data_IF_113081589820
#
_entry.id   IF_113081589820
#
_cell.length_a   1.000
_cell.length_b   1.000
_cell.length_c   1.000
_cell.angle_alpha   90.00
_cell.angle_beta   90.00
_cell.angle_gamma   90.00
#
_symmetry.space_group_name_H-M   'P 1'
#
loop_
_entity.id
_entity.type
_entity.pdbx_description
1 polymer ?
#
# COMPACT_ATOMS: atom_id res chain seq x y z
N UNK A 1 -27.18 -9.54 19.75
CA UNK A 1 -25.97 -9.17 18.68
C UNK A 1 -24.83 -8.71 19.76
N UNK A 2 -23.85 -9.25 20.39
CA UNK A 2 -23.34 -9.05 20.96
C UNK A 2 -21.55 -8.16 20.42
N UNK A 3 -21.49 -6.97 21.11
CA UNK A 3 -20.16 -6.43 20.13
C UNK A 3 -19.45 -6.76 20.66
N UNK A 4 -18.42 -7.54 20.12
CA UNK A 4 -17.01 -8.38 20.29
C UNK A 4 -15.42 -7.20 20.91
N UNK A 5 -16.13 -5.90 21.38
CA UNK A 5 -15.22 -4.58 21.65
C UNK A 5 -16.03 -4.75 23.02
N UNK A 6 -17.11 -5.14 23.60
CA UNK A 6 -17.29 -4.87 25.08
C UNK A 6 -17.13 -6.30 25.96
N UNK A 7 -16.30 -5.30 26.82
CA UNK A 7 -15.87 -6.54 27.75
C UNK A 7 -16.72 -5.43 29.07
N UNK A 8 -17.27 -6.38 29.57
CA UNK A 8 -18.02 -5.66 30.95
C UNK A 8 -17.28 -5.49 32.23
N UNK A 9 -16.25 -6.30 32.14
CA UNK A 9 -14.57 -6.14 32.82
C UNK A 9 -14.10 -5.01 32.72
N UNK A 10 -14.21 -4.29 31.45
CA UNK A 10 -13.37 -3.16 31.23
C UNK A 10 -13.79 -1.83 31.58
N UNK A 11 -15.83 -1.69 32.61
CA UNK A 11 -16.07 -0.60 33.09
C UNK A 11 -15.14 -0.31 33.97
N UNK A 12 -14.58 0.78 34.10
CA UNK A 12 -13.75 1.18 35.11
C UNK A 12 -14.48 2.06 36.40
N UNK A 13 -14.57 1.39 37.26
CA UNK A 13 -15.39 1.69 38.50
C UNK A 13 -15.44 3.10 38.53
N UNK A 14 -16.20 3.83 38.53
CA UNK A 14 -16.40 5.23 38.49
C UNK A 14 -16.01 5.77 39.84
N UNK A 15 -16.35 4.84 40.98
CA UNK A 15 -15.71 5.05 42.40
C UNK A 15 -13.80 4.55 42.28
N UNK A 16 -13.27 4.04 41.28
CA UNK A 16 -12.27 4.30 41.56
C UNK A 16 -11.84 5.31 40.92
N UNK A 17 -12.24 6.25 39.82
CA UNK A 17 -12.26 7.00 39.00
C UNK A 17 -12.27 8.27 39.87
N UNK A 18 -12.92 8.72 40.82
CA UNK A 18 -13.33 9.91 41.67
C UNK A 18 -11.99 9.80 43.25
N UNK A 19 -11.78 8.02 43.68
CA UNK A 19 -10.83 8.27 44.49
C UNK A 19 -9.25 9.16 44.62
N UNK A 20 -9.02 8.99 42.88
CA UNK A 20 -7.24 8.85 42.60
C UNK A 20 -7.51 10.15 42.18
N UNK A 21 -8.19 11.30 42.47
CA UNK A 21 -8.14 12.84 42.48
C UNK A 21 -7.62 13.39 43.41
N UNK A 22 -6.04 12.85 43.76
CA UNK A 22 -5.39 14.34 44.70
C UNK A 22 -4.17 13.37 44.85
N UNK A 23 -2.89 13.63 43.95
CA UNK A 23 -1.51 13.21 44.45
C UNK A 23 -0.98 13.31 43.42
N UNK A 24 -1.15 14.93 42.70
CA UNK A 24 -0.11 15.05 42.11
C UNK A 24 1.41 15.05 42.54
N UNK A 25 2.24 14.19 41.91
CA UNK A 25 3.57 13.78 41.45
C UNK A 25 4.36 15.12 41.01
N UNK A 26 4.31 15.98 41.68
CA UNK A 26 5.40 17.47 41.77
C UNK A 26 5.64 18.32 43.12
N UNK A 27 6.57 18.08 43.86
CA UNK A 27 6.55 19.16 44.66
C UNK A 27 7.55 18.14 46.21
N UNK A 28 8.80 18.11 45.81
CA UNK A 28 9.66 18.34 46.92
C UNK A 28 9.73 18.91 48.21
N UNK A 29 8.97 18.08 49.11
CA UNK A 29 8.56 18.79 50.81
C UNK A 29 9.88 18.51 51.16
N UNK A 30 10.44 20.57 51.24
CA UNK A 30 11.93 19.72 51.94
C UNK A 30 11.51 19.77 53.41
N UNK A 31 12.02 19.93 54.65
CA UNK A 31 11.79 19.57 56.14
C UNK A 31 11.69 21.19 56.27
N UNK A 32 11.03 22.01 56.53
CA UNK A 32 10.57 23.25 57.20
C UNK A 32 10.99 22.85 58.64
N UNK A 33 12.19 23.12 58.80
CA UNK A 33 12.43 23.26 60.55
C UNK A 33 12.73 24.49 60.57
N UNK A 34 11.26 24.94 61.59
CA UNK A 34 10.60 25.46 61.94
C UNK A 34 9.99 25.56 63.64
N UNK A 35 11.32 26.20 64.16
CA UNK A 35 11.41 26.53 65.52
C UNK A 35 10.05 25.76 66.47
N UNK A 36 10.57 25.61 67.66
CA UNK A 36 10.12 25.59 69.09
C UNK A 36 8.09 25.39 69.23
N UNK A 37 7.89 23.85 69.79
CA UNK A 37 7.23 24.24 70.96
C UNK A 37 6.95 22.50 71.31
N UNK A 38 7.31 22.70 72.79
CA UNK A 38 7.46 21.16 73.11
C UNK A 38 6.74 20.04 73.58
N UNK A 39 6.80 19.04 73.38
CA UNK A 39 5.81 17.69 73.30
C UNK A 39 6.60 16.46 72.73
N UNK A 40 7.24 15.49 73.75
CA UNK A 40 7.89 14.07 73.01
C UNK A 40 6.14 13.99 72.33
N UNK A 41 6.65 13.54 70.60
CA UNK A 41 5.96 12.66 69.90
C UNK A 41 6.67 10.96 70.13
N UNK A 42 5.61 10.29 70.61
CA UNK A 42 5.17 8.95 70.64
C UNK A 42 5.55 8.21 69.48
N UNK A 43 6.66 7.00 69.87
CA UNK A 43 7.14 6.48 68.43
C UNK A 43 6.95 5.78 67.91
N UNK A 44 6.08 5.99 66.56
CA UNK A 44 5.27 5.25 65.96
C UNK A 44 6.50 5.38 64.84
N UNK A 45 6.94 4.05 64.67
CA UNK A 45 8.09 3.14 63.56
C UNK A 45 7.16 2.31 63.06
N UNK A 46 6.50 3.23 62.45
CA UNK A 46 5.73 2.91 60.74
C UNK A 46 7.19 3.02 60.21
N UNK A 47 7.70 1.77 59.51
CA UNK A 47 8.94 1.56 59.28
C UNK A 47 8.61 1.93 57.39
N UNK A 48 8.90 3.33 57.36
CA UNK A 48 8.21 3.88 55.79
C UNK A 48 9.26 2.79 55.04
N UNK A 49 8.59 2.08 53.98
CA UNK A 49 9.44 1.45 53.04
C UNK A 49 10.96 2.51 52.80
N UNK A 50 11.72 1.65 53.05
CA UNK A 50 13.10 2.94 53.07
C UNK A 50 13.29 2.81 51.83
N UNK A 51 14.33 4.28 51.38
CA UNK A 51 14.57 4.62 49.70
C UNK A 51 14.96 3.33 48.82
N UNK A 52 16.11 2.52 49.33
CA UNK A 52 16.43 1.88 48.82
C UNK A 52 15.57 0.55 48.68
N UNK A 53 14.29 0.69 49.06
CA UNK A 53 13.47 -0.88 48.49
C UNK A 53 12.46 -0.04 47.52
N UNK A 54 12.63 1.20 47.39
CA UNK A 54 11.41 1.94 46.23
C UNK A 54 12.58 1.70 45.12
N UNK A 55 13.68 2.12 45.11
CA UNK A 55 14.71 2.15 44.38
C UNK A 55 15.08 0.35 43.46
N UNK A 56 14.76 -0.21 44.09
CA UNK A 56 15.33 -1.53 43.97
C UNK A 56 13.80 -2.41 42.99
N UNK A 57 12.55 -1.50 43.56
CA UNK A 57 11.06 -1.81 42.52
C UNK A 57 11.47 -1.38 41.37
N UNK A 58 11.86 -0.15 41.78
CA UNK A 58 12.24 0.58 40.04
C UNK A 58 12.81 0.30 39.03
N UNK A 59 13.83 -0.18 39.38
CA UNK A 59 15.12 -0.93 38.65
C UNK A 59 14.46 -2.62 37.87
N UNK A 60 13.48 -3.26 39.18
CA UNK A 60 12.73 -4.44 38.49
C UNK A 60 12.02 -4.11 37.25
N UNK A 61 11.22 -2.97 37.67
CA UNK A 61 10.05 -2.43 36.88
C UNK A 61 10.59 -2.31 35.58
N UNK A 62 11.82 -1.55 35.27
CA UNK A 62 12.77 -0.51 34.22
C UNK A 62 12.90 -1.97 33.39
N UNK A 63 13.42 -3.55 34.31
CA UNK A 63 14.18 -4.50 33.14
C UNK A 63 13.07 -5.19 33.25
N UNK A 64 11.92 -5.22 33.81
CA UNK A 64 10.64 -5.83 33.06
C UNK A 64 9.64 -5.59 31.73
N UNK A 65 10.14 -4.12 31.77
CA UNK A 65 9.89 -2.76 30.72
C UNK A 65 10.58 -3.45 29.89
N UNK A 66 11.93 -3.03 29.52
CA UNK A 66 12.48 -3.75 28.84
C UNK A 66 12.71 -5.03 28.11
N UNK A 67 12.60 -5.94 28.64
CA UNK A 67 12.66 -7.15 28.31
C UNK A 67 11.38 -7.51 27.53
N UNK A 68 9.82 -6.95 28.22
CA UNK A 68 9.14 -7.28 27.41
C UNK A 68 9.16 -6.45 26.20
N UNK A 69 9.78 -5.08 26.02
CA UNK A 69 9.76 -4.48 24.71
C UNK A 69 11.10 -5.14 23.41
N UNK A 70 12.07 -5.54 23.91
CA UNK A 70 13.23 -6.76 23.21
C UNK A 70 11.97 -8.00 22.41
N UNK A 71 11.07 -8.30 22.97
CA UNK A 71 10.84 -9.76 22.90
C UNK A 71 9.19 -9.03 22.09
N UNK A 72 9.22 -8.09 22.07
CA UNK A 72 7.39 -7.33 21.52
C UNK A 72 8.46 -6.67 20.36
N UNK A 73 9.73 -6.53 20.06
CA UNK A 73 10.74 -6.23 19.03
C UNK A 73 10.62 -7.26 17.59
N UNK A 74 11.04 -8.49 18.61
CA UNK A 74 11.92 -9.80 17.57
C UNK A 74 10.59 -10.19 17.29
N UNK A 75 9.00 -9.88 18.05
CA UNK A 75 8.12 -10.59 17.33
C UNK A 75 7.84 -10.16 15.87
N UNK A 76 7.50 -8.64 16.37
CA UNK A 76 7.58 -7.36 15.49
C UNK A 76 8.44 -8.12 13.67
N UNK A 77 9.31 -8.17 13.85
CA UNK A 77 10.23 -8.43 13.01
C UNK A 77 9.63 -9.82 12.25
N UNK A 78 10.22 -10.83 13.16
CA UNK A 78 9.36 -11.66 12.69
C UNK A 78 7.79 -12.07 12.00
N UNK A 79 6.88 -11.11 11.98
CA UNK A 79 5.79 -10.97 11.59
C UNK A 79 5.79 -10.11 10.25
N UNK A 80 6.91 -9.51 10.39
CA UNK A 80 7.40 -8.17 9.03
C UNK A 80 7.72 -9.54 8.18
N UNK A 81 9.20 -10.24 8.59
CA UNK A 81 9.55 -11.57 7.77
C UNK A 81 8.54 -11.96 6.86
N UNK A 82 7.54 -12.82 7.80
CA UNK A 82 6.63 -13.63 7.23
C UNK A 82 5.47 -12.32 6.59
N UNK A 83 4.84 -11.45 6.48
CA UNK A 83 4.46 -10.84 5.59
C UNK A 83 5.29 -10.41 3.98
N UNK A 84 6.53 -10.55 4.34
CA UNK A 84 7.53 -9.96 3.14
C UNK A 84 7.33 -11.70 2.17
N UNK A 85 7.40 -12.26 3.26
CA UNK A 85 7.02 -13.51 2.14
C UNK A 85 6.07 -14.04 1.48
N UNK A 86 5.29 -13.78 2.00
CA UNK A 86 3.74 -14.50 2.29
C UNK A 86 3.24 -13.17 0.50
N UNK A 87 3.89 -11.48 0.46
CA UNK A 87 3.48 -10.59 -0.19
C UNK A 87 4.39 -10.95 -1.22
N UNK A 88 5.55 -11.93 -1.55
CA UNK A 88 6.25 -12.03 -2.42
C UNK A 88 5.69 -13.39 -3.27
N UNK A 89 5.30 -14.08 -2.57
CA UNK A 89 4.16 -15.55 -3.12
C UNK A 89 2.85 -14.97 -3.81
N UNK A 90 2.85 -13.98 -3.34
CA UNK A 90 1.40 -12.87 -4.12
C UNK A 90 1.27 -12.40 -5.24
N UNK A 91 2.92 -11.51 -4.95
CA UNK A 91 3.47 -10.95 -6.37
C UNK A 91 3.97 -11.74 -7.89
N UNK A 92 4.39 -13.21 -7.15
CA UNK A 92 4.44 -14.62 -8.16
C UNK A 92 3.51 -14.65 -9.08
N UNK A 93 2.16 -14.61 -7.98
CA UNK A 93 1.12 -15.43 -8.61
C UNK A 93 0.12 -14.90 -9.05
N UNK A 94 0.14 -12.88 -8.91
CA UNK A 94 -0.54 -12.31 -9.68
C UNK A 94 0.10 -11.95 -11.36
N UNK A 95 1.71 -12.21 -11.35
CA UNK A 95 2.14 -12.00 -12.62
C UNK A 95 1.83 -13.59 -13.55
N UNK A 96 1.47 -14.98 -12.49
CA UNK A 96 1.18 -15.54 -13.34
C UNK A 96 -0.37 -15.67 -13.91
N UNK A 97 -1.16 -14.79 -12.88
CA UNK A 97 -2.29 -14.65 -13.64
C UNK A 97 -2.28 -13.54 -14.80
N UNK A 98 -1.40 -12.18 -14.60
CA UNK A 98 -1.42 -11.45 -15.82
C UNK A 98 -0.91 -12.33 -17.34
N UNK A 99 -0.32 -13.46 -17.20
CA UNK A 99 -0.02 -13.73 -18.18
C UNK A 99 -1.17 -14.52 -18.36
N UNK A 100 -2.03 -15.12 -17.91
CA UNK A 100 -3.40 -16.12 -18.08
C UNK A 100 -4.17 -14.95 -18.44
N UNK A 101 -4.40 -13.95 -18.50
CA UNK A 101 -5.31 -12.79 -18.90
C UNK A 101 -5.05 -11.96 -20.46
N UNK A 102 -3.45 -12.10 -20.54
CA UNK A 102 -3.11 -12.12 -22.09
C UNK A 102 -3.29 -13.05 -22.67
N UNK A 103 -3.03 -14.32 -22.37
CA UNK A 103 -3.04 -15.40 -23.42
C UNK A 103 -4.60 -15.45 -23.77
N UNK A 104 -5.52 -15.27 -22.48
CA UNK A 104 -6.91 -15.12 -23.01
C UNK A 104 -7.50 -14.00 -23.77
N UNK A 105 -6.91 -13.15 -23.71
CA UNK A 105 -6.83 -11.67 -24.72
C UNK A 105 -6.80 -12.02 -25.93
N UNK A 106 -5.42 -12.51 -26.34
CA UNK A 106 -4.88 -13.60 -27.12
C UNK A 106 -5.81 -14.73 -28.46
N UNK A 107 -6.03 -15.30 -27.10
CA UNK A 107 -7.42 -16.08 -27.58
C UNK A 107 -8.43 -15.95 -28.34
N UNK A 108 -8.81 -14.65 -27.41
CA UNK A 108 -10.03 -13.72 -28.21
C UNK A 108 -9.56 -13.21 -29.74
N UNK A 109 -8.60 -12.94 -29.90
CA UNK A 109 -8.30 -11.91 -30.73
C UNK A 109 -8.10 -13.11 -32.02
N UNK A 110 -7.75 -14.28 -31.79
CA UNK A 110 -7.77 -15.20 -32.88
C UNK A 110 -8.79 -16.28 -33.13
N UNK A 111 -9.92 -15.86 -32.15
CA UNK A 111 -11.13 -15.94 -32.81
C UNK A 111 -12.00 -14.90 -33.45
N UNK A 112 -11.85 -13.88 -32.76
CA UNK A 112 -12.95 -12.62 -33.90
C UNK A 112 -11.43 -12.78 -35.33
N UNK A 113 -10.36 -12.99 -35.54
CA UNK A 113 -9.62 -13.56 -36.52
C UNK A 113 -10.22 -14.50 -37.57
N UNK A 114 -10.95 -15.51 -36.97
CA UNK A 114 -11.59 -16.52 -37.39
C UNK A 114 -12.72 -16.38 -37.64
N UNK A 115 -13.53 -15.54 -36.66
CA UNK A 115 -14.95 -15.30 -37.37
C UNK A 115 -14.73 -13.97 -38.57
N UNK A 116 -14.18 -13.22 -38.44
CA UNK A 116 -13.73 -12.44 -39.85
C UNK A 116 -13.25 -13.35 -41.27
N UNK A 117 -12.68 -14.57 -41.01
CA UNK A 117 -12.71 -15.34 -42.41
C UNK A 117 -13.96 -16.13 -42.29
N UNK A 118 -14.62 -16.54 -41.63
CA UNK A 118 -15.84 -17.29 -41.57
C UNK A 118 -17.23 -16.71 -42.34
N UNK A 119 -17.04 -15.58 -41.69
CA UNK A 119 -18.04 -14.49 -42.67
C UNK A 119 -17.91 -14.45 -43.77
N UNK A 120 -16.25 -13.85 -44.35
CA UNK A 120 -16.31 -14.16 -45.65
C UNK A 120 -16.73 -15.54 -46.69
N UNK A 121 -16.38 -16.54 -46.13
CA UNK A 121 -16.81 -18.04 -46.35
C UNK A 121 -18.09 -18.36 -46.64
N UNK A 122 -19.04 -17.60 -45.00
CA UNK A 122 -20.31 -17.80 -45.57
C UNK A 122 -21.19 -16.40 -46.65
N UNK A 123 -20.53 -16.07 -46.34
CA UNK A 123 -20.69 -14.71 -47.80
C UNK A 123 -20.56 -15.50 -49.05
N UNK A 124 -19.24 -15.92 -49.77
CA UNK A 124 -19.30 -16.89 -50.17
C UNK A 124 -20.27 -17.50 -50.76
N UNK A 125 -20.52 -18.77 -50.27
CA UNK A 125 -21.50 -19.76 -49.75
C UNK A 125 -23.38 -19.38 -50.24
N UNK A 126 -23.59 -18.08 -49.52
CA UNK A 126 -24.50 -17.36 -49.80
C UNK A 126 -24.44 -16.76 -51.36
N UNK A 127 -23.77 -16.42 -51.62
CA UNK A 127 -23.41 -15.93 -53.19
C UNK A 127 -23.77 -17.15 -54.35
N UNK A 128 -23.52 -17.99 -53.84
CA UNK A 128 -23.44 -19.49 -55.04
C UNK A 128 -24.79 -19.82 -54.82
N UNK A 129 -25.46 -20.11 -54.11
CA UNK A 129 -27.07 -20.41 -53.75
C UNK A 129 -28.25 -19.48 -54.27
N UNK A 130 -27.87 -18.10 -54.47
CA UNK A 130 -28.22 -17.37 -54.91
C UNK A 130 -28.07 -17.02 -56.34
N UNK A 131 -27.29 -17.08 -56.73
CA UNK A 131 -26.99 -17.07 -58.29
C UNK A 131 -27.80 -18.23 -59.43
N UNK A 132 -27.50 -19.25 -59.04
CA UNK A 132 -28.55 -20.62 -59.43
C UNK A 132 -29.74 -19.88 -59.28
N UNK A 133 -30.44 -19.87 -58.16
CA UNK A 133 -32.32 -19.45 -57.86
C UNK A 133 -32.53 -18.39 -59.07
N UNK A 134 -31.50 -17.39 -59.06
CA UNK A 134 -31.80 -16.09 -60.32
C UNK A 134 -31.76 -16.72 -61.51
N UNK A 135 -30.99 -17.63 -61.97
CA UNK A 135 -30.63 -18.11 -63.38
C UNK A 135 -31.71 -19.16 -63.38
N UNK A 136 -32.23 -20.22 -62.74
CA UNK A 136 -33.35 -20.88 -62.74
C UNK A 136 -34.53 -20.36 -62.59
N UNK A 137 -34.82 -19.41 -62.40
CA UNK A 137 -36.03 -18.61 -62.31
C UNK A 137 -36.59 -17.29 -63.02
N UNK A 138 -35.96 -17.22 -64.44
CA UNK A 138 -36.21 -15.99 -64.76
C UNK A 138 -35.40 -16.55 -66.46
N UNK A 139 -36.19 -16.23 -68.00
CA UNK A 139 -35.67 -15.89 -68.95
C UNK A 139 -35.93 -14.54 -69.14
N UNK A 140 -34.73 -14.13 -69.71
CA UNK A 140 -34.87 -13.21 -70.69
C UNK A 140 -34.31 -11.75 -69.99
N UNK A 141 -33.24 -11.25 -70.40
CA UNK A 141 -32.38 -10.41 -71.06
C UNK A 141 -31.37 -10.36 -71.46
N UNK A 142 -30.28 -9.81 -72.34
CA UNK A 142 -29.25 -9.87 -72.68
C UNK A 142 -28.39 -8.50 -72.19
N UNK A 143 -26.72 -8.38 -72.00
CA UNK A 143 -26.16 -7.28 -71.38
C UNK A 143 -25.69 -6.27 -72.31
N UNK A 144 -26.09 -4.95 -71.87
CA UNK A 144 -24.95 -3.98 -72.08
C UNK A 144 -23.64 -3.99 -71.64
N UNK A 145 -22.90 -4.21 -72.97
CA UNK A 145 -21.25 -3.74 -72.76
C UNK A 145 -20.80 -2.42 -71.73
N UNK A 146 -20.01 -2.34 -71.40
CA UNK A 146 -19.45 -1.42 -70.63
C UNK A 146 -17.81 -1.34 -70.34
N UNK A 147 -17.45 -0.56 -71.06
CA UNK A 147 -15.47 -0.24 -70.70
C UNK A 147 -15.04 -0.52 -69.19
N UNK A 148 -14.55 -1.13 -68.47
CA UNK A 148 -12.96 -1.02 -69.58
C UNK A 148 -12.07 0.24 -68.19
N UNK A 149 -11.03 -0.26 -67.52
CA UNK A 149 -10.06 1.03 -67.52
C UNK A 149 -9.85 1.29 -65.98
N UNK A 150 -9.28 0.57 -64.81
CA UNK A 150 -8.20 1.15 -63.96
C UNK A 150 -8.22 2.43 -63.84
N UNK A 151 -8.60 3.16 -62.89
CA UNK A 151 -7.86 4.20 -61.95
C UNK A 151 -7.58 4.04 -60.37
N UNK A 152 -6.46 3.78 -60.55
CA UNK A 152 -5.84 3.64 -59.49
C UNK A 152 -5.93 5.19 -58.79
N UNK A 153 -5.91 5.28 -57.61
CA UNK A 153 -6.05 6.75 -56.72
C UNK A 153 -4.73 6.82 -56.14
N UNK A 154 -3.39 7.33 -56.56
CA UNK A 154 -2.31 7.37 -56.17
C UNK A 154 -2.02 8.16 -54.47
N UNK A 155 -1.66 7.77 -53.84
CA UNK A 155 -1.25 8.66 -52.71
C UNK A 155 -0.33 9.89 -52.97
N UNK A 156 -1.65 10.72 -52.42
CA UNK A 156 -1.07 12.42 -52.28
C UNK A 156 -0.35 12.22 -50.68
N UNK A 157 0.85 12.37 -51.00
CA UNK A 157 1.64 12.69 -49.22
C UNK A 157 1.37 13.76 -49.00
N UNK A 158 1.36 14.25 -47.83
CA UNK A 158 2.35 15.60 -46.96
C UNK A 158 2.70 15.22 -46.18
N UNK A 159 3.65 15.74 -45.68
CA UNK A 159 5.17 15.97 -44.72
C UNK A 159 4.35 16.98 -44.08
N UNK A 160 4.67 16.94 -43.18
CA UNK A 160 4.38 18.50 -41.55
C UNK A 160 5.08 17.63 -40.48
N UNK A 161 5.83 17.39 -40.04
CA UNK A 161 6.98 17.45 -39.69
C UNK A 161 6.89 19.52 -38.84
N UNK A 162 7.51 19.15 -37.34
CA UNK A 162 7.38 20.65 -36.49
C UNK A 162 6.13 20.80 -35.37
N UNK A 163 6.67 20.94 -34.65
CA UNK A 163 7.75 21.36 -33.81
C UNK A 163 8.45 20.27 -32.21
N UNK A 164 10.07 20.96 -32.36
CA UNK A 164 10.30 20.39 -31.01
C UNK A 164 10.72 21.60 -30.59
N UNK A 165 10.30 21.37 -29.34
CA UNK A 165 11.13 22.82 -27.98
C UNK A 165 11.13 21.72 -26.73
N UNK A 166 12.54 21.65 -26.50
CA UNK A 166 13.60 22.16 -26.51
C UNK A 166 13.73 23.10 -25.17
N UNK A 167 14.71 22.16 -24.35
CA UNK A 167 15.66 22.91 -23.19
C UNK A 167 15.03 22.88 -22.31
N UNK A 168 15.84 22.90 -20.91
CA UNK A 168 15.73 23.54 -20.19
C UNK A 168 16.15 22.73 -18.56
N UNK A 169 17.32 21.97 -18.18
CA UNK A 169 17.27 21.80 -17.02
C UNK A 169 18.18 23.54 -16.22
N UNK A 170 17.29 23.79 -15.12
CA UNK A 170 18.18 24.37 -13.93
C UNK A 170 17.53 24.15 -12.63
N UNK A 171 18.07 23.88 -11.69
CA UNK A 171 18.22 24.01 -10.31
C UNK A 171 18.48 25.43 -9.88
N UNK A 172 17.22 25.95 -9.08
CA UNK A 172 17.31 27.29 -8.68
C UNK A 172 17.45 26.95 -7.13
N UNK A 173 18.24 27.12 -6.30
CA UNK A 173 18.42 27.25 -4.85
C UNK A 173 17.90 28.93 -4.40
N UNK A 174 17.09 28.80 -3.76
CA UNK A 174 16.91 30.03 -2.73
C UNK A 174 17.71 29.85 -1.60
N UNK A 175 18.85 30.85 -1.83
CA UNK A 175 19.73 31.25 -0.33
C UNK A 175 18.90 32.17 0.15
N UNK A 176 17.65 32.05 1.32
CA UNK A 176 17.61 33.31 2.09
C UNK A 176 17.86 33.12 3.82
N UNK A 177 18.94 33.73 3.83
CA UNK A 177 19.30 33.87 5.01
C UNK A 177 19.55 32.72 6.47
N UNK A 178 20.68 32.34 6.43
CA UNK A 178 21.78 31.51 7.36
C UNK A 178 22.06 33.21 8.64
N UNK A 179 20.99 33.34 9.56
CA UNK A 179 21.82 34.54 10.19
C UNK A 179 20.84 34.17 11.73
N UNK A 180 19.85 33.35 11.95
CA UNK A 180 19.37 33.08 13.16
C UNK A 180 19.84 32.10 14.03
N UNK A 181 20.08 31.20 13.66
CA UNK A 181 20.73 29.82 14.37
C UNK A 181 21.87 29.61 15.32
N UNK A 182 22.56 31.10 15.37
CA UNK A 182 24.04 30.76 16.22
C UNK A 182 23.93 31.53 17.33
N UNK A 183 22.69 31.98 17.48
CA UNK A 183 22.22 33.09 19.02
C UNK A 183 21.96 32.11 19.72
N UNK A 184 20.45 31.49 19.40
CA UNK A 184 20.40 30.21 20.49
C UNK A 184 21.30 29.23 20.53
N UNK A 185 22.34 28.51 20.13
CA UNK A 185 22.64 27.61 20.62
C UNK A 185 23.72 28.12 22.00
N UNK A 186 24.32 29.67 22.09
CA UNK A 186 24.92 30.09 23.06
C UNK A 186 24.09 30.45 24.16
N UNK A 187 22.66 30.16 24.30
CA UNK A 187 22.14 30.92 25.37
C UNK A 187 21.29 29.15 26.43
N UNK A 188 21.50 28.37 25.09
CA UNK A 188 21.03 26.84 26.23
C UNK A 188 22.06 26.27 27.04
N UNK A 189 23.54 26.73 26.56
CA UNK A 189 24.62 25.99 27.24
C UNK A 189 25.15 26.39 28.75
N UNK A 190 24.05 27.65 29.26
CA UNK A 190 24.90 28.45 30.00
C UNK A 190 23.53 28.43 31.51
N UNK A 191 22.78 27.77 31.37
CA UNK A 191 21.73 27.77 32.82
C UNK A 191 21.77 26.53 33.63
N UNK A 192 22.33 27.37 34.76
CA UNK A 192 22.33 27.18 36.33
C UNK A 192 21.57 25.95 36.51
N UNK A 193 20.34 25.81 36.29
CA UNK A 193 20.06 24.41 36.48
C UNK A 193 20.27 23.28 36.06
N UNK A 194 21.03 22.87 34.73
CA UNK A 194 21.27 21.82 34.04
C UNK A 194 22.74 21.40 34.86
N UNK A 195 23.75 22.43 35.40
CA UNK A 195 25.02 21.86 35.84
C UNK A 195 24.31 20.97 37.03
N UNK A 196 23.65 20.49 37.71
CA UNK A 196 23.52 19.98 39.20
C UNK A 196 23.08 18.66 38.57
N UNK A 197 22.33 18.25 37.03
CA UNK A 197 22.24 16.81 36.86
C UNK A 197 23.00 15.89 36.24
N UNK A 198 24.36 16.41 35.69
CA UNK A 198 25.44 15.81 35.65
C UNK A 198 26.02 14.32 36.10
N UNK A 199 25.49 14.17 37.46
CA UNK A 199 25.86 13.45 38.57
C UNK A 199 24.85 12.09 38.61
N UNK A 200 23.71 11.87 38.19
CA UNK A 200 22.77 11.28 38.46
C UNK A 200 22.54 10.48 36.90
N UNK A 201 22.59 11.16 35.82
CA UNK A 201 22.89 10.47 34.74
C UNK A 201 23.85 9.07 34.30
N UNK A 202 25.40 9.42 35.06
CA UNK A 202 26.26 8.28 34.16
C UNK A 202 25.66 6.88 34.66
N UNK A 203 25.27 6.97 36.35
CA UNK A 203 24.98 5.41 36.40
C UNK A 203 23.68 4.85 36.20
N UNK A 204 22.53 4.79 35.47
CA UNK A 204 21.40 4.67 35.04
C UNK A 204 21.51 4.49 33.88
N UNK A 205 22.59 4.91 32.77
CA UNK A 205 23.51 4.93 31.58
C UNK A 205 23.63 3.60 30.70
N UNK A 206 25.06 2.82 31.93
CA UNK A 206 25.31 1.80 31.81
C UNK A 206 24.68 0.58 31.16
N UNK A 207 23.81 0.51 32.80
CA UNK A 207 23.16 -0.69 32.27
C UNK A 207 21.92 -1.16 31.12
N UNK A 208 21.27 0.43 31.22
CA UNK A 208 20.04 0.31 29.79
C UNK A 208 21.15 0.32 28.18
N UNK A 209 22.50 0.35 28.23
CA UNK A 209 23.12 0.99 26.98
C UNK A 209 22.43 -0.38 26.22
N UNK A 210 22.95 -1.59 26.59
CA UNK A 210 22.89 -3.13 25.65
C UNK A 210 21.50 -3.07 24.77
N UNK A 211 20.24 -2.87 26.19
CA UNK A 211 18.96 -2.98 25.39
C UNK A 211 18.67 -1.93 24.32
N UNK A 212 19.11 -0.44 24.97
CA UNK A 212 18.49 0.24 24.04
C UNK A 212 19.10 -0.17 22.72
N UNK A 213 20.90 -0.69 22.97
CA UNK A 213 21.53 -0.91 21.18
C UNK A 213 20.80 -2.04 20.64
N UNK A 214 20.00 -2.88 21.13
CA UNK A 214 19.54 -3.88 20.25
C UNK A 214 18.08 -3.38 19.98
N UNK A 215 17.25 -2.66 21.04
CA UNK A 215 15.99 -2.07 20.62
C UNK A 215 16.54 -1.46 19.20
N UNK A 216 17.43 -0.59 19.47
CA UNK A 216 17.67 0.82 17.97
C UNK A 216 17.76 -0.27 16.98
N UNK A 217 18.69 -1.03 16.83
CA UNK A 217 18.68 -2.70 15.92
C UNK A 217 17.89 -3.04 15.47
N UNK A 218 17.00 -3.41 16.06
CA UNK A 218 15.68 -4.24 15.94
C UNK A 218 14.59 -2.91 15.37
N UNK A 219 14.38 -1.62 15.54
CA UNK A 219 13.80 -0.99 14.98
C UNK A 219 14.18 -0.06 13.70
N UNK A 220 15.83 -0.08 13.57
CA UNK A 220 16.65 -0.05 12.04
C UNK A 220 15.64 -0.99 10.96
N UNK A 221 15.93 -2.76 11.26
CA UNK A 221 15.38 -3.49 10.66
C UNK A 221 14.03 -3.77 10.14
N UNK A 222 13.56 -3.01 11.19
CA UNK A 222 12.14 -2.99 11.53
C UNK A 222 11.53 -2.18 10.13
N UNK A 223 12.00 -1.13 10.08
CA UNK A 223 12.14 0.18 9.37
C UNK A 223 12.67 -0.05 7.72
N UNK A 224 13.41 -0.88 7.87
CA UNK A 224 13.90 -1.24 5.97
C UNK A 224 12.97 -2.65 6.07
N UNK A 225 12.46 -3.05 7.02
CA UNK A 225 11.25 -4.24 6.31
C UNK A 225 10.03 -3.70 5.85
N UNK A 226 9.68 -2.65 7.08
CA UNK A 226 8.45 -1.92 6.37
C UNK A 226 8.61 -1.28 4.89
N UNK A 227 10.14 -1.05 4.78
CA UNK A 227 10.43 -0.13 3.32
C UNK A 227 9.95 -1.01 2.37
N UNK A 228 10.75 -2.15 2.79
CA UNK A 228 10.53 -3.44 1.07
C UNK A 228 9.57 -3.73 1.41
N UNK A 229 8.03 -3.80 2.57
CA UNK A 229 6.76 -4.13 2.19
C UNK A 229 6.05 -3.31 1.54
N UNK A 230 6.42 -1.92 1.82
CA UNK A 230 6.27 -0.69 1.26
C UNK A 230 6.37 -1.04 -0.01
N UNK A 231 7.38 -1.07 -1.02
CA UNK A 231 7.63 -1.53 -2.39
C UNK A 231 6.69 -2.64 -2.95
N UNK A 232 7.13 -3.74 -2.22
CA UNK A 232 5.90 -4.71 -2.19
C UNK A 232 4.24 -4.61 -2.58
N UNK A 233 4.37 -3.83 -1.45
CA UNK A 233 2.64 -3.32 -1.65
C UNK A 233 2.38 -2.17 -3.03
N UNK A 234 3.24 -1.63 -3.10
CA UNK A 234 3.16 -0.85 -4.52
C UNK A 234 2.89 -1.55 -5.76
N UNK A 235 3.66 -2.21 -5.79
CA UNK A 235 3.92 -2.96 -6.81
C UNK A 235 2.83 -3.95 -7.75
N UNK A 236 2.78 -4.82 -6.17
CA UNK A 236 1.22 -5.69 -5.80
C UNK A 236 -0.19 -4.61 -6.31
N UNK A 237 -0.11 -3.42 -5.75
CA UNK A 237 -1.29 -2.26 -6.20
C UNK A 237 -1.33 -1.59 -8.10
N UNK A 238 0.30 -1.33 -8.46
CA UNK A 238 -0.13 -1.22 -10.03
C UNK A 238 -0.16 -2.70 -10.81
N UNK A 239 0.34 -4.04 -10.24
CA UNK A 239 -0.18 -4.84 -10.96
C UNK A 239 -1.39 -5.46 -11.18
N UNK A 240 -2.36 -4.78 -10.08
CA UNK A 240 -3.95 -4.60 -9.91
C UNK A 240 -4.51 -4.14 -11.00
N UNK A 241 -3.85 -2.58 -11.03
CA UNK A 241 -4.22 -1.65 -11.77
C UNK A 241 -4.39 -2.42 -13.11
N UNK A 242 -3.02 -2.77 -13.65
CA UNK A 242 -2.89 -3.82 -14.84
C UNK A 242 -3.94 -4.54 -15.10
N UNK A 243 -4.28 -5.14 -14.05
CA UNK A 243 -5.07 -6.30 -14.35
C UNK A 243 -6.06 -5.98 -14.61
N UNK A 244 -7.08 -4.52 -14.06
CA UNK A 244 -8.17 -4.34 -14.14
C UNK A 244 -8.08 -3.73 -15.60
N UNK A 245 -6.92 -3.32 -15.99
CA UNK A 245 -6.84 -2.40 -17.81
C UNK A 245 -7.13 -3.63 -18.77
N UNK A 246 -6.54 -4.80 -18.33
CA UNK A 246 -6.47 -5.82 -19.00
C UNK A 246 -8.03 -6.41 -18.93
N UNK A 247 -9.04 -6.95 -17.72
CA UNK A 247 -10.25 -7.06 -17.63
C UNK A 247 -11.15 -6.80 -18.46
N UNK A 248 -10.84 -5.27 -18.18
CA UNK A 248 -11.75 -4.47 -19.04
C UNK A 248 -11.94 -4.94 -20.41
N UNK A 249 -10.88 -4.60 -20.66
CA UNK A 249 -10.72 -5.31 -22.31
C UNK A 249 -11.04 -6.43 -22.58
N UNK A 250 -10.82 -7.42 -22.17
CA UNK A 250 -10.92 -8.67 -22.31
C UNK A 250 -12.57 -8.73 -22.08
N UNK A 251 -13.47 -8.09 -21.20
CA UNK A 251 -14.75 -8.18 -20.80
C UNK A 251 -15.97 -7.70 -22.54
N UNK A 252 -15.02 -6.49 -23.20
CA UNK A 252 -15.78 -5.65 -24.23
C UNK A 252 -15.24 -6.73 -25.32
N UNK A 253 -14.38 -7.32 -25.53
CA UNK A 253 -13.61 -8.72 -26.63
C UNK A 253 -14.31 -9.67 -26.33
N UNK A 254 -14.58 -10.23 -25.42
CA UNK A 254 -15.62 -11.36 -25.03
C UNK A 254 -16.92 -10.89 -25.56
N UNK A 255 -17.53 -9.97 -25.01
CA UNK A 255 -19.05 -9.23 -25.35
C UNK A 255 -19.42 -9.03 -26.90
N UNK A 256 -18.37 -8.81 -27.63
CA UNK A 256 -17.78 -8.58 -29.58
C UNK A 256 -18.00 -9.43 -29.66
N UNK A 257 -17.18 -11.02 -29.10
CA UNK A 257 -17.12 -12.08 -30.00
C UNK A 257 -18.11 -13.12 -29.46
N UNK A 258 -18.81 -13.39 -28.40
CA UNK A 258 -19.70 -13.51 -28.29
C UNK A 258 -21.19 -13.08 -29.16
N UNK A 259 -21.62 -12.23 -29.60
CA UNK A 259 -22.23 -11.48 -30.19
C UNK A 259 -21.95 -11.67 -31.49
N UNK A 260 -20.67 -12.09 -32.01
CA UNK A 260 -20.42 -12.41 -33.42
C UNK A 260 -20.62 -13.77 -34.02
N UNK A 261 -19.97 -14.66 -32.65
CA UNK A 261 -20.49 -16.15 -32.73
C UNK A 261 -21.81 -16.77 -32.80
N UNK A 262 -22.79 -16.15 -32.00
CA UNK A 262 -24.16 -16.49 -32.01
C UNK A 262 -24.59 -15.68 -33.73
N UNK A 263 -24.33 -14.53 -33.71
CA UNK A 263 -24.86 -14.20 -35.20
C UNK A 263 -24.42 -14.88 -36.56
N UNK A 264 -22.71 -15.73 -36.86
CA UNK A 264 -22.70 -16.88 -37.49
C UNK A 264 -23.26 -18.03 -37.45
N UNK A 265 -23.67 -18.28 -36.02
CA UNK A 265 -24.36 -20.07 -36.00
C UNK A 265 -26.00 -19.69 -36.08
N UNK A 266 -26.38 -18.45 -36.05
CA UNK A 266 -27.68 -18.17 -36.47
C UNK A 266 -27.67 -17.91 -38.26
N UNK A 267 -26.67 -17.32 -39.13
CA UNK A 267 -26.66 -17.58 -40.28
C UNK A 267 -26.13 -18.82 -41.14
N UNK A 268 -24.97 -19.65 -40.11
CA UNK A 268 -25.10 -20.98 -40.53
C UNK A 268 -26.17 -21.86 -40.82
N UNK A 269 -27.02 -21.90 -39.51
CA UNK A 269 -28.30 -22.49 -39.61
C UNK A 269 -29.25 -22.24 -40.63
N UNK A 270 -29.88 -20.64 -40.96
CA UNK A 270 -30.35 -20.59 -41.56
C UNK A 270 -29.84 -21.30 -43.53
N UNK A 271 -28.71 -21.42 -43.04
CA UNK A 271 -28.17 -22.06 -44.35
C UNK A 271 -28.45 -23.81 -44.73
N UNK A 272 -28.13 -24.05 -43.53
CA UNK A 272 -28.28 -25.50 -43.20
C UNK A 272 -29.67 -25.84 -43.87
N UNK A 273 -30.83 -25.47 -43.10
CA UNK A 273 -32.09 -25.64 -42.90
C UNK A 273 -32.95 -25.46 -44.09
N UNK A 274 -32.10 -24.94 -45.71
CA UNK A 274 -32.69 -24.68 -46.77
C UNK A 274 -32.08 -26.26 -47.97
#
# INVERSE_FOLDING_TARGET
MSNPFYNPEDEIDDEEFVNHSKTGHAGYMLPNHASANYGPPARTTATAPTFESRQQALMQKRREIEERTVDSSHRSLGLLYESEKVGQATAEELSRQKEQLQATESRLDDINSTLNRSERHLQGIKSIFGGIRNYFSGRGAPPPAGAGGSSGSASTGNLSAMGQIGGGAKAVGLSTTDSDSRLDSMRQSNHPGLRNNRGLTEDSRMAGSGVDEILDRNLDEMSMGLSRLKGLAQNLNTELEDHNDILDRLDHKTSSTQWRVEKQNKDMSKLLKK
#
